data_IF_034408835687
#
_entry.id   IF_034408835687
#
_cell.length_a   1.000
_cell.length_b   1.000
_cell.length_c   1.000
_cell.angle_alpha   90.00
_cell.angle_beta   90.00
_cell.angle_gamma   90.00
#
_symmetry.space_group_name_H-M   'P 1'
#
loop_
_entity.id
_entity.type
_entity.pdbx_description
1 polymer ?
#
# COMPACT_ATOMS: atom_id res chain seq x y z
N UNK A 1 -38.04 27.37 -18.95
CA UNK A 1 -37.24 26.69 -19.35
C UNK A 1 -36.02 26.22 -17.73
N UNK A 2 -37.22 25.10 -16.73
CA UNK A 2 -36.14 25.07 -15.28
C UNK A 2 -35.24 23.92 -16.01
N UNK A 3 -34.47 24.91 -14.87
CA UNK A 3 -33.18 24.14 -14.85
C UNK A 3 -33.34 22.27 -13.99
N UNK A 4 -33.27 21.31 -14.14
CA UNK A 4 -33.14 20.24 -14.00
C UNK A 4 -31.92 20.34 -13.15
N UNK A 5 -31.74 20.74 -11.75
CA UNK A 5 -30.39 20.48 -10.89
C UNK A 5 -31.02 19.26 -10.48
N UNK A 6 -30.03 18.07 -10.74
CA UNK A 6 -30.65 17.34 -9.98
C UNK A 6 -30.40 17.27 -8.65
N UNK A 7 -31.16 16.79 -7.62
CA UNK A 7 -31.10 17.35 -6.56
C UNK A 7 -29.83 16.49 -5.83
N UNK A 8 -29.06 17.52 -4.91
CA UNK A 8 -27.64 17.15 -4.82
C UNK A 8 -27.92 15.71 -3.86
N UNK A 9 -27.95 14.23 -4.49
CA UNK A 9 -27.91 13.21 -3.77
C UNK A 9 -27.09 13.06 -2.59
N UNK A 10 -28.08 12.93 -1.45
CA UNK A 10 -27.59 12.55 -0.28
C UNK A 10 -26.30 11.55 0.03
N UNK A 11 -25.05 12.13 -0.18
CA UNK A 11 -23.95 11.18 -0.77
C UNK A 11 -23.74 10.55 0.32
N UNK A 12 -24.26 10.43 1.67
CA UNK A 12 -24.39 9.41 2.55
C UNK A 12 -25.24 8.34 2.40
N UNK A 13 -26.33 8.87 2.09
CA UNK A 13 -27.79 8.23 1.29
C UNK A 13 -27.03 6.93 -0.01
N UNK A 14 -26.52 7.44 -0.59
CA UNK A 14 -26.06 6.72 -1.62
C UNK A 14 -24.55 5.90 -1.49
N UNK A 15 -23.34 5.97 -1.10
CA UNK A 15 -22.75 5.14 0.01
C UNK A 15 -23.71 4.37 1.13
N UNK A 16 -24.73 4.34 1.54
CA UNK A 16 -25.29 3.77 2.17
C UNK A 16 -25.66 2.25 1.20
N UNK A 17 -26.34 2.62 0.29
CA UNK A 17 -27.17 2.02 -0.72
C UNK A 17 -26.05 1.25 -1.68
N UNK A 18 -25.20 2.02 -1.86
CA UNK A 18 -24.11 1.06 -2.70
C UNK A 18 -23.27 -0.02 -1.39
N UNK A 19 -23.60 -0.12 -0.13
CA UNK A 19 -23.34 -1.01 1.36
C UNK A 19 -24.10 -2.07 0.90
N UNK A 20 -25.23 -1.40 1.50
CA UNK A 20 -26.69 -2.47 1.09
C UNK A 20 -26.20 -3.45 0.25
N UNK A 21 -25.89 -3.02 -1.07
CA UNK A 21 -26.05 -3.95 -2.17
C UNK A 21 -25.11 -4.52 -2.74
N UNK A 22 -24.00 -4.34 -2.25
CA UNK A 22 -22.96 -5.10 -2.03
C UNK A 22 -23.11 -6.57 -0.84
N UNK A 23 -23.28 -5.70 0.32
CA UNK A 23 -23.83 -7.09 1.29
C UNK A 23 -24.99 -8.32 1.12
N UNK A 24 -25.89 -7.77 0.11
CA UNK A 24 -27.37 -8.03 -0.16
C UNK A 24 -26.85 -9.59 -0.92
N UNK A 25 -25.70 -8.92 -2.19
CA UNK A 25 -25.65 -9.66 -3.33
C UNK A 25 -24.43 -10.88 -2.97
N UNK A 26 -23.48 -10.70 -1.76
CA UNK A 26 -22.57 -11.25 -0.80
C UNK A 26 -22.49 -12.37 -0.05
N UNK A 27 -23.75 -11.56 0.87
CA UNK A 27 -23.80 -12.17 2.27
C UNK A 27 -24.43 -13.47 1.87
N UNK A 28 -25.12 -13.98 1.24
CA UNK A 28 -25.39 -15.61 1.14
C UNK A 28 -24.14 -16.91 1.07
N UNK A 29 -22.88 -15.88 -0.11
CA UNK A 29 -21.63 -16.47 -0.43
C UNK A 29 -20.82 -16.32 0.54
N UNK A 30 -20.95 -15.43 1.45
CA UNK A 30 -20.17 -15.55 2.77
C UNK A 30 -20.35 -16.59 3.78
N UNK A 31 -21.71 -16.65 3.94
CA UNK A 31 -22.09 -17.71 5.06
C UNK A 31 -21.90 -18.85 3.91
N UNK A 32 -21.51 -19.56 3.18
CA UNK A 32 -21.53 -20.66 2.56
C UNK A 32 -19.89 -21.10 2.77
N UNK A 33 -19.07 -20.02 2.02
CA UNK A 33 -17.31 -19.92 2.73
C UNK A 33 -17.31 -20.16 3.91
N UNK A 34 -18.17 -19.37 4.71
CA UNK A 34 -17.55 -20.02 6.42
C UNK A 34 -18.76 -21.14 7.26
N UNK A 35 -18.70 -21.49 5.90
CA UNK A 35 -19.51 -23.01 6.73
C UNK A 35 -18.77 -24.03 5.99
N UNK A 36 -17.27 -23.45 5.49
CA UNK A 36 -16.72 -24.72 4.41
C UNK A 36 -16.84 -25.12 3.22
N UNK A 37 -17.96 -24.20 2.58
CA UNK A 37 -18.39 -24.37 1.07
C UNK A 37 -17.21 -23.83 0.01
N UNK A 38 -16.37 -24.50 -0.16
CA UNK A 38 -15.25 -24.11 -1.18
C UNK A 38 -15.83 -23.38 -2.28
N UNK A 39 -16.61 -23.81 -2.85
CA UNK A 39 -17.34 -23.47 -4.33
C UNK A 39 -18.03 -21.84 -4.16
N UNK A 40 -18.02 -21.44 -3.02
CA UNK A 40 -18.33 -20.53 -3.02
C UNK A 40 -17.22 -19.13 -3.08
N UNK A 41 -15.79 -19.56 -3.33
CA UNK A 41 -15.02 -18.72 -3.34
C UNK A 41 -15.16 -18.36 -5.31
N UNK A 42 -15.46 -19.09 -6.20
CA UNK A 42 -15.03 -18.60 -7.52
C UNK A 42 -15.96 -17.22 -7.88
N UNK A 43 -17.45 -17.48 -7.54
CA UNK A 43 -18.26 -16.42 -7.48
C UNK A 43 -18.41 -15.22 -6.87
N UNK A 44 -17.71 -15.23 -5.41
CA UNK A 44 -17.16 -13.99 -4.76
C UNK A 44 -15.94 -13.28 -5.35
N UNK A 45 -14.98 -14.05 -5.98
CA UNK A 45 -13.58 -13.63 -6.62
C UNK A 45 -14.33 -12.87 -8.11
N UNK A 46 -15.04 -13.18 -8.84
CA UNK A 46 -15.89 -12.90 -10.16
C UNK A 46 -16.55 -11.35 -9.25
N UNK A 47 -17.19 -11.35 -8.25
CA UNK A 47 -18.01 -10.26 -7.58
C UNK A 47 -16.39 -9.43 -7.37
N UNK A 48 -15.95 -9.89 -6.55
CA UNK A 48 -14.83 -9.00 -6.26
C UNK A 48 -13.49 -8.07 -7.29
N UNK A 49 -14.26 -8.65 -8.47
CA UNK A 49 -12.94 -8.21 -9.54
C UNK A 49 -13.95 -7.18 -10.07
N UNK A 50 -15.45 -7.22 -10.25
CA UNK A 50 -16.22 -5.90 -10.69
C UNK A 50 -16.57 -4.86 -10.18
N UNK A 51 -16.25 -5.41 -8.49
CA UNK A 51 -16.45 -4.07 -7.60
C UNK A 51 -15.12 -3.41 -7.92
N UNK A 52 -13.91 -3.97 -7.84
CA UNK A 52 -12.55 -3.48 -8.60
C UNK A 52 -12.79 -2.49 -9.88
N UNK A 53 -13.08 -3.00 -10.75
CA UNK A 53 -13.28 -2.83 -11.55
C UNK A 53 -14.21 -1.22 -12.08
N UNK A 54 -15.33 -1.23 -10.66
CA UNK A 54 -16.37 -0.09 -10.89
C UNK A 54 -16.29 0.79 -10.11
N UNK A 55 -15.40 0.46 -9.11
CA UNK A 55 -14.47 1.20 -8.02
C UNK A 55 -13.22 2.25 -8.65
N UNK A 56 -12.06 1.38 -9.72
CA UNK A 56 -11.96 2.31 -10.53
C UNK A 56 -12.12 3.15 -11.08
N UNK A 57 -12.93 2.81 -11.89
CA UNK A 57 -13.71 3.90 -12.83
C UNK A 57 -14.41 5.21 -12.22
N UNK A 58 -14.79 4.48 -10.99
CA UNK A 58 -15.56 6.09 -9.85
C UNK A 58 -14.36 6.75 -9.57
N UNK A 59 -13.42 6.06 -8.82
CA UNK A 59 -12.32 6.72 -8.30
C UNK A 59 -11.70 7.75 -9.28
N UNK A 60 -11.00 7.41 -10.53
CA UNK A 60 -10.47 7.91 -11.15
C UNK A 60 -11.53 9.04 -12.17
N UNK A 61 -13.03 9.21 -11.93
CA UNK A 61 -13.50 9.81 -12.40
C UNK A 61 -13.50 11.07 -11.47
N UNK A 62 -13.21 10.47 -10.43
CA UNK A 62 -13.22 11.35 -8.81
C UNK A 62 -12.04 11.82 -8.16
N UNK A 63 -11.07 11.64 -9.01
CA UNK A 63 -9.72 12.81 -8.93
C UNK A 63 -8.49 11.83 -8.80
N UNK A 64 -9.17 10.59 -8.66
CA UNK A 64 -8.27 9.31 -7.34
C UNK A 64 -7.04 8.48 -8.56
N UNK A 65 -5.66 8.74 -8.62
CA UNK A 65 -4.91 8.34 -9.16
C UNK A 65 -4.78 6.61 -8.86
N UNK A 66 -5.46 5.50 -9.80
CA UNK A 66 -5.24 4.35 -9.62
C UNK A 66 -4.64 3.28 -10.15
N UNK A 67 -3.58 3.66 -11.32
CA UNK A 67 -2.87 2.77 -11.62
C UNK A 67 -2.33 2.18 -11.38
N UNK A 68 -1.38 2.34 -9.85
CA UNK A 68 -0.44 1.52 -9.75
C UNK A 68 -1.19 0.69 -8.87
N UNK A 69 -2.13 0.85 -8.03
CA UNK A 69 -3.32 -0.33 -7.53
C UNK A 69 -4.13 -1.46 -9.14
N UNK A 70 -4.20 -0.48 -9.55
CA UNK A 70 -4.21 -1.67 -10.62
C UNK A 70 -3.83 -2.31 -11.49
N UNK A 71 -2.20 -1.78 -11.35
CA UNK A 71 -1.60 -2.47 -12.12
C UNK A 71 -0.52 -3.61 -11.07
N UNK A 72 -0.83 -3.38 -9.50
CA UNK A 72 -0.92 -4.38 -8.64
C UNK A 72 -1.92 -5.33 -9.14
N UNK A 73 -2.70 -5.35 -8.98
CA UNK A 73 -4.21 -6.48 -8.68
C UNK A 73 -3.73 -7.01 -10.05
N UNK A 74 -3.50 -6.49 -11.61
CA UNK A 74 -3.57 -7.14 -12.62
C UNK A 74 -2.23 -8.35 -12.67
N UNK A 75 -1.14 -7.23 -11.68
CA UNK A 75 0.04 -8.76 -11.63
C UNK A 75 -0.60 -9.88 -10.64
N UNK A 76 -0.94 -9.57 -9.58
CA UNK A 76 -1.54 -10.49 -8.23
C UNK A 76 -2.14 -11.44 -8.97
N UNK A 77 -3.08 -11.67 -9.90
CA UNK A 77 -4.02 -11.94 -10.28
C UNK A 77 -4.28 -12.45 -11.87
N UNK A 78 -2.92 -11.78 -12.34
CA UNK A 78 -3.01 -12.29 -13.87
C UNK A 78 -3.56 -11.79 -14.95
N UNK A 79 -4.32 -10.65 -14.63
CA UNK A 79 -5.56 -10.21 -15.34
C UNK A 79 -5.14 -9.70 -16.78
N UNK A 80 -5.16 -9.70 -17.79
CA UNK A 80 -5.34 -8.79 -18.98
C UNK A 80 -5.42 -7.28 -18.87
N UNK A 81 -4.27 -6.58 -18.73
CA UNK A 81 -4.53 -5.13 -18.43
C UNK A 81 -5.66 -4.45 -19.31
N UNK A 82 -6.44 -3.63 -18.94
CA UNK A 82 -7.41 -2.85 -19.64
C UNK A 82 -6.73 -1.98 -20.84
N UNK A 83 -6.79 -2.48 -22.35
CA UNK A 83 -6.20 -1.33 -22.97
C UNK A 83 -6.95 -0.30 -22.91
N UNK A 84 -6.56 0.59 -22.12
CA UNK A 84 -6.62 2.23 -22.24
C UNK A 84 -6.07 2.25 -23.85
N UNK A 85 -7.27 2.58 -24.20
CA UNK A 85 -6.37 3.72 -25.69
C UNK A 85 -5.48 4.89 -25.73
N UNK A 86 -3.93 4.77 -26.20
CA UNK A 86 -3.21 5.83 -26.45
C UNK A 86 -3.52 7.33 -25.46
N UNK A 87 -3.04 7.17 -24.06
CA UNK A 87 -2.29 7.56 -23.53
C UNK A 87 -0.93 8.03 -24.58
N UNK A 88 -0.90 9.73 -24.94
CA UNK A 88 0.10 10.41 -25.78
C UNK A 88 1.67 9.96 -25.39
N UNK A 89 2.38 9.68 -26.30
CA UNK A 89 3.94 8.45 -25.67
C UNK A 89 4.45 9.94 -25.58
N UNK A 90 4.51 11.52 -25.37
CA UNK A 90 4.96 12.15 -24.99
C UNK A 90 4.69 12.32 -22.70
N UNK A 91 3.67 12.38 -22.62
CA UNK A 91 3.02 11.95 -21.33
C UNK A 91 3.48 10.94 -20.78
N UNK A 92 3.42 9.82 -21.74
CA UNK A 92 4.17 8.50 -20.60
C UNK A 92 4.94 8.35 -20.97
N UNK A 93 6.19 9.55 -21.10
CA UNK A 93 7.32 9.60 -21.24
C UNK A 93 7.93 10.45 -19.86
N UNK A 94 7.11 11.31 -20.10
CA UNK A 94 7.22 12.49 -18.37
C UNK A 94 7.19 11.90 -17.33
N UNK A 95 5.97 10.98 -17.46
CA UNK A 95 5.95 10.02 -16.48
C UNK A 95 6.33 9.10 -15.57
N UNK A 96 7.21 8.43 -17.18
CA UNK A 96 8.10 7.46 -16.43
C UNK A 96 9.29 7.94 -16.12
N UNK A 97 10.16 9.28 -16.46
CA UNK A 97 10.95 9.97 -16.20
C UNK A 97 11.01 9.98 -14.61
N UNK A 98 9.13 10.59 -14.22
CA UNK A 98 9.56 11.28 -12.59
C UNK A 98 9.32 10.36 -12.07
N UNK A 99 8.45 9.40 -12.57
CA UNK A 99 8.31 7.80 -11.46
C UNK A 99 10.24 7.11 -11.08
N UNK A 100 11.02 7.25 -12.49
CA UNK A 100 11.97 6.73 -11.86
C UNK A 100 12.78 7.87 -11.77
N UNK A 101 12.98 9.25 -11.41
CA UNK A 101 13.40 10.18 -10.71
C UNK A 101 12.90 9.84 -8.92
N UNK A 102 11.49 9.57 -8.58
CA UNK A 102 11.00 8.99 -7.45
C UNK A 102 11.89 7.41 -7.02
N UNK A 103 11.99 7.07 -7.83
CA UNK A 103 12.56 6.15 -7.75
C UNK A 103 13.88 5.85 -6.65
N UNK A 104 14.27 6.62 -7.61
CA UNK A 104 16.06 7.02 -7.39
C UNK A 104 16.02 7.82 -6.12
N UNK A 105 15.02 9.09 -5.68
CA UNK A 105 15.61 9.68 -4.80
C UNK A 105 14.72 8.61 -3.68
N UNK A 106 13.83 7.96 -3.64
CA UNK A 106 13.72 6.64 -2.71
C UNK A 106 14.74 6.16 -2.41
N UNK A 107 15.16 5.30 -3.19
CA UNK A 107 16.61 4.50 -3.28
C UNK A 107 17.53 5.47 -2.37
N UNK A 108 17.86 6.74 -3.04
CA UNK A 108 19.03 7.91 -2.08
C UNK A 108 18.62 7.37 -0.71
N UNK A 109 17.02 8.34 -0.58
CA UNK A 109 16.65 8.06 0.96
C UNK A 109 16.47 6.94 1.66
N UNK A 110 16.23 5.99 1.13
CA UNK A 110 16.72 4.24 2.09
C UNK A 110 18.20 4.02 1.73
N UNK A 111 18.88 4.23 1.29
CA UNK A 111 20.17 4.33 1.22
C UNK A 111 20.84 5.55 2.75
N UNK A 112 20.55 6.43 2.61
CA UNK A 112 20.74 7.49 3.82
C UNK A 112 20.09 6.97 5.13
N UNK A 113 19.19 6.45 5.38
CA UNK A 113 18.41 5.52 6.47
C UNK A 113 19.64 4.30 6.66
N UNK A 114 19.76 3.78 5.68
CA UNK A 114 20.48 2.70 6.02
C UNK A 114 22.04 3.18 6.98
N UNK A 115 22.45 3.76 6.12
CA UNK A 115 23.93 4.75 6.31
C UNK A 115 23.45 5.40 8.24
N UNK A 116 22.49 5.71 8.20
CA UNK A 116 22.06 6.37 9.36
C UNK A 116 22.18 5.28 10.82
N UNK A 117 20.90 4.29 10.16
CA UNK A 117 20.79 3.16 11.23
C UNK A 117 22.32 2.11 11.30
N UNK A 118 23.35 2.38 10.48
CA UNK A 118 24.49 2.12 10.78
C UNK A 118 25.68 2.68 11.62
N UNK A 119 25.34 4.37 11.87
CA UNK A 119 26.22 4.80 12.68
C UNK A 119 25.65 5.25 13.52
N UNK A 120 24.02 4.85 14.15
CA UNK A 120 23.61 4.84 15.36
C UNK A 120 23.94 3.94 15.90
N UNK A 121 24.13 2.80 15.53
CA UNK A 121 24.31 1.23 16.28
C UNK A 121 25.80 1.59 16.72
N UNK A 122 26.93 1.77 15.66
CA UNK A 122 28.44 1.93 15.87
C UNK A 122 28.38 3.00 17.06
N UNK A 123 27.72 4.09 16.95
CA UNK A 123 27.70 4.96 18.53
C UNK A 123 27.42 3.98 19.53
N UNK A 124 25.91 3.56 19.25
CA UNK A 124 25.96 2.51 20.66
C UNK A 124 26.70 1.71 21.04
N UNK A 125 27.81 1.41 20.37
CA UNK A 125 28.25 -0.23 20.39
C UNK A 125 29.82 0.35 20.94
N UNK A 126 30.14 1.79 20.51
CA UNK A 126 31.03 2.25 21.72
C UNK A 126 30.92 2.92 22.23
N UNK A 127 29.76 2.41 22.97
CA UNK A 127 29.16 3.32 24.90
C UNK A 127 28.89 4.41 24.83
N UNK A 128 28.62 5.55 23.59
CA UNK A 128 28.09 7.09 23.46
C UNK A 128 26.85 7.14 24.16
N UNK A 129 26.88 8.12 24.76
CA UNK A 129 25.60 8.76 25.68
C UNK A 129 24.34 8.94 24.46
N UNK A 130 23.31 8.45 24.46
CA UNK A 130 22.44 8.67 23.74
C UNK A 130 21.92 10.21 23.79
N UNK A 131 21.95 10.77 24.35
CA UNK A 131 22.12 12.61 23.76
C UNK A 131 23.03 13.02 23.21
N UNK A 132 24.17 12.48 23.12
CA UNK A 132 25.13 13.14 22.15
C UNK A 132 25.08 12.54 21.06
N UNK A 133 24.28 11.15 20.62
CA UNK A 133 24.06 10.72 19.60
C UNK A 133 23.02 11.81 19.17
N UNK A 134 22.21 11.91 19.49
CA UNK A 134 20.82 12.56 19.02
C UNK A 134 21.09 14.07 18.86
N UNK A 135 22.03 14.53 19.90
CA UNK A 135 22.55 16.13 19.19
C UNK A 135 23.05 16.40 17.99
N UNK A 136 24.66 15.18 17.77
CA UNK A 136 25.00 15.02 16.40
C UNK A 136 24.25 14.76 15.11
N UNK A 137 23.55 14.10 15.51
CA UNK A 137 22.65 13.41 14.13
C UNK A 137 21.20 14.97 14.43
N UNK A 138 21.06 15.63 14.80
CA UNK A 138 20.13 16.86 14.62
C UNK A 138 18.82 16.52 14.96
N UNK A 139 18.62 14.84 15.64
CA UNK A 139 17.49 14.10 15.81
C UNK A 139 17.04 14.25 17.64
N UNK A 140 15.47 14.07 17.72
CA UNK A 140 15.12 13.86 19.37
C UNK A 140 16.29 12.97 19.56
N UNK A 141 16.20 12.18 20.82
CA UNK A 141 16.25 10.96 21.73
C UNK A 141 15.44 10.18 21.44
N UNK A 142 13.94 10.55 21.52
CA UNK A 142 13.42 9.43 21.25
C UNK A 142 13.27 8.83 19.88
N UNK A 143 13.69 8.97 18.82
CA UNK A 143 13.83 8.89 17.37
C UNK A 143 15.64 7.63 17.33
N UNK A 144 16.12 8.28 17.87
CA UNK A 144 17.74 7.14 18.59
C UNK A 144 16.98 6.19 19.43
N UNK A 145 16.34 6.32 20.09
CA UNK A 145 15.95 5.27 21.14
C UNK A 145 14.78 3.98 20.38
N UNK A 146 13.84 4.66 19.37
CA UNK A 146 12.92 3.77 18.98
C UNK A 146 13.45 3.26 17.68
N UNK A 147 14.70 3.66 17.09
CA UNK A 147 15.65 2.96 15.94
C UNK A 147 16.90 2.06 16.39
N UNK A 148 17.41 2.32 17.63
CA UNK A 148 18.33 1.33 18.30
C UNK A 148 17.60 -0.31 19.16
N UNK A 149 16.11 0.09 19.30
CA UNK A 149 15.40 -0.88 19.83
C UNK A 149 15.12 -1.69 18.51
N UNK A 150 14.76 -0.91 17.39
CA UNK A 150 14.35 -1.92 16.10
C UNK A 150 15.62 -2.87 15.66
N UNK A 151 16.37 -1.68 15.93
CA UNK A 151 18.16 -2.42 15.25
C UNK A 151 18.16 -3.88 16.55
N UNK A 152 18.12 -3.84 17.76
CA UNK A 152 18.46 -4.39 18.57
C UNK A 152 17.37 -6.07 18.41
N UNK A 153 15.80 -5.39 18.27
CA UNK A 153 15.06 -6.93 17.76
C UNK A 153 15.57 -7.53 16.43
N UNK A 154 15.99 -6.65 15.56
CA UNK A 154 16.61 -7.14 14.01
C UNK A 154 17.18 -7.74 14.40
N UNK A 155 18.77 -7.90 14.95
CA UNK A 155 19.66 -8.46 15.20
C UNK A 155 19.46 -9.53 16.09
N UNK A 156 18.23 -9.58 17.01
CA UNK A 156 17.90 -11.31 17.65
C UNK A 156 17.24 -12.02 16.68
N UNK A 157 15.96 -11.29 16.16
CA UNK A 157 15.38 -12.41 15.08
C UNK A 157 16.67 -13.12 14.00
N UNK A 158 17.45 -12.31 13.07
CA UNK A 158 18.62 -12.90 12.75
C UNK A 158 19.54 -13.74 13.24
N UNK A 159 19.81 -13.83 15.01
CA UNK A 159 20.26 -14.41 15.32
C UNK A 159 19.44 -15.72 16.09
N UNK A 160 18.46 -15.85 15.98
CA UNK A 160 17.55 -17.00 16.05
C UNK A 160 17.26 -17.43 14.45
N UNK A 161 17.05 -16.61 13.90
CA UNK A 161 17.01 -17.34 12.54
C UNK A 161 18.22 -18.56 12.15
N UNK A 162 19.73 -18.04 12.64
CA UNK A 162 21.21 -19.10 12.27
C UNK A 162 20.96 -19.88 13.27
N UNK A 163 20.36 -19.85 14.83
CA UNK A 163 20.20 -21.06 15.52
C UNK A 163 19.18 -21.75 15.06
N UNK A 164 18.19 -22.12 14.27
CA UNK A 164 17.21 -22.82 13.79
C UNK A 164 18.11 -24.11 12.45
N UNK A 165 19.21 -24.25 11.99
CA UNK A 165 19.91 -25.01 11.51
C UNK A 165 21.12 -25.60 11.45
N UNK A 166 20.89 -26.51 12.30
CA UNK A 166 22.01 -27.47 12.53
C UNK A 166 21.70 -28.94 12.54
N UNK A 167 21.61 -30.18 11.73
CA UNK A 167 21.42 -30.97 11.79
C UNK A 167 22.20 -31.91 12.88
#
# INVERSE_FOLDING_TARGET
MTENSLPAADLDAVLARLRRAVERETGSWYARKDAGDNDSLSPLRRIGFLLLELGFTVAEEGGIACGDIEQAVSRAYNLPRRAMEDSDPTTLGQLAHATKERARAMAEANHADSVWRTAIRAACDAGERRKAVANVAGVSVHRVTRSTRSAIEQTNLARSSCCGECP
#
